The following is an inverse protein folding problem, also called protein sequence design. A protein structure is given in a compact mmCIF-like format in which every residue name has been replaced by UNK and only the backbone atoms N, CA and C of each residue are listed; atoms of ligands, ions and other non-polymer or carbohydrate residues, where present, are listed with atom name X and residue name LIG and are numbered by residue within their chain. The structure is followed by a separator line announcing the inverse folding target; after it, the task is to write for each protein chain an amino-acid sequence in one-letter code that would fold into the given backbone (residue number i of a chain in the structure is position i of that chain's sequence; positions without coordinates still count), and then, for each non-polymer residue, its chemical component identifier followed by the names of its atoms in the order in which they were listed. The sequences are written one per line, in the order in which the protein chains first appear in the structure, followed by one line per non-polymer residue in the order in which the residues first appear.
data_IF_346542724038
#
_entry.id   IF_346542724038
#
_cell.length_a   1.000
_cell.length_b   1.000
_cell.length_c   1.000
_cell.angle_alpha   90.00
_cell.angle_beta   90.00
_cell.angle_gamma   90.00
#
_symmetry.space_group_name_H-M   'P 1'
#
loop_
_entity.id
_entity.type
_entity.pdbx_description
1 polymer ?
#
# COMPACT_ATOMS: atom_id res chain seq x y z
N UNK A 1 -9.30 -7.67 18.61
CA UNK A 1 -9.86 -7.49 17.49
C UNK A 1 -9.22 -7.20 15.92
N UNK A 2 -9.85 -7.15 14.93
CA UNK A 2 -9.62 -7.22 14.17
C UNK A 2 -10.48 -6.53 13.42
N UNK A 3 -9.71 -5.63 12.56
CA UNK A 3 -10.66 -4.64 11.54
C UNK A 3 -9.01 -4.66 9.96
N UNK A 4 -10.21 -4.57 8.90
CA UNK A 4 -9.50 -5.16 7.34
C UNK A 4 -10.45 -3.66 6.66
N UNK A 5 -9.37 -2.65 6.04
CA UNK A 5 -9.64 -1.66 4.88
C UNK A 5 -9.39 -2.04 4.12
N UNK A 6 -10.01 -2.24 2.73
CA UNK A 6 -10.13 -2.59 1.62
C UNK A 6 -10.70 -1.77 0.51
N UNK A 7 -9.55 -1.13 -0.46
CA UNK A 7 -9.57 -0.27 -1.34
C UNK A 7 -9.31 -1.17 -2.64
N UNK A 8 -10.74 -0.71 -3.88
CA UNK A 8 -10.18 -1.55 -5.12
C UNK A 8 -10.18 -0.20 -6.20
N UNK A 9 -9.40 0.02 -7.42
CA UNK A 9 -9.08 0.89 -8.93
C UNK A 9 -9.19 -0.10 -9.69
N UNK A 10 -9.62 0.26 -11.44
CA UNK A 10 -9.31 -0.20 -12.11
C UNK A 10 -8.14 0.78 -12.52
N UNK A 11 -6.82 -0.10 -13.84
CA UNK A 11 -5.77 0.64 -13.94
C UNK A 11 -5.51 0.06 -16.08
N UNK A 12 -6.13 0.98 -16.65
CA UNK A 12 -5.86 0.32 -17.91
C UNK A 12 -4.70 0.49 -18.60
N UNK A 13 -3.91 -0.88 -17.92
CA UNK A 13 -2.61 -1.67 -18.28
C UNK A 13 -2.66 -2.66 -17.77
N UNK A 14 -1.86 -3.54 -18.04
CA UNK A 14 -1.34 -4.89 -17.59
C UNK A 14 -1.10 -4.89 -16.31
N UNK A 15 -0.83 -6.21 -15.70
CA UNK A 15 -0.54 -6.22 -14.14
C UNK A 15 1.53 -5.68 -14.06
N UNK A 16 2.02 -6.47 -15.14
CA UNK A 16 3.18 -6.16 -15.59
C UNK A 16 3.66 -4.80 -15.90
N UNK A 17 2.94 -3.92 -16.36
CA UNK A 17 2.92 -2.64 -16.24
C UNK A 17 2.55 -1.83 -14.97
N UNK A 18 2.11 -2.58 -14.04
CA UNK A 18 1.59 -1.86 -12.59
C UNK A 18 2.51 -2.04 -11.82
N UNK A 19 3.15 -3.46 -11.93
CA UNK A 19 4.37 -3.78 -10.82
C UNK A 19 5.55 -3.33 -10.85
N UNK A 20 5.94 -2.44 -11.71
CA UNK A 20 7.45 -2.14 -11.57
C UNK A 20 6.96 -0.61 -10.40
N UNK A 21 5.99 -0.34 -10.50
CA UNK A 21 5.59 1.03 -9.80
C UNK A 21 5.29 0.99 -8.21
N UNK A 22 4.87 -0.46 -8.38
CA UNK A 22 4.99 -0.83 -6.87
C UNK A 22 5.79 -1.64 -5.84
N UNK A 23 6.67 -2.05 -6.63
CA UNK A 23 7.48 -2.66 -6.16
C UNK A 23 9.59 -1.43 -5.91
N UNK A 24 9.15 -1.05 -6.74
CA UNK A 24 9.76 0.56 -7.19
C UNK A 24 9.82 1.90 -5.72
N UNK A 25 10.10 0.99 -4.43
CA UNK A 25 10.10 1.93 -3.48
C UNK A 25 10.43 2.99 -3.29
N UNK A 26 11.47 3.55 -3.88
CA UNK A 26 12.55 4.44 -4.07
C UNK A 26 12.47 5.52 -4.52
N UNK A 27 11.43 5.31 -5.73
CA UNK A 27 10.41 6.36 -6.38
C UNK A 27 9.46 6.75 -5.88
N UNK A 28 8.56 6.68 -4.96
CA UNK A 28 7.17 6.24 -3.89
C UNK A 28 7.57 7.83 -3.77
N UNK A 29 8.58 8.84 -3.49
CA UNK A 29 8.66 10.00 -3.49
C UNK A 29 8.33 10.95 -4.54
N UNK A 30 7.95 10.69 -5.42
CA UNK A 30 7.78 11.32 -6.52
C UNK A 30 6.33 11.15 -7.00
N UNK A 31 5.60 9.96 -6.43
CA UNK A 31 4.03 9.81 -6.99
C UNK A 31 3.19 9.69 -6.06
N UNK A 32 3.81 8.94 -5.05
CA UNK A 32 2.81 8.78 -4.06
C UNK A 32 2.24 9.65 -2.70
N UNK A 33 1.02 9.98 -2.58
CA UNK A 33 0.68 10.99 -1.80
C UNK A 33 0.42 10.56 -0.60
N UNK A 34 0.26 9.14 0.08
CA UNK A 34 0.17 8.50 1.33
C UNK A 34 1.84 7.79 1.47
N UNK A 35 2.43 6.79 1.25
CA UNK A 35 3.30 6.40 1.58
C UNK A 35 4.44 7.55 0.92
N UNK A 36 4.86 8.40 1.22
CA UNK A 36 5.46 9.75 0.80
C UNK A 36 7.11 9.78 1.01
N UNK A 37 7.74 8.71 1.53
CA UNK A 37 8.86 8.53 1.62
C UNK A 37 8.84 6.51 1.79
N UNK A 38 9.91 6.06 0.77
CA UNK A 38 9.91 4.42 1.17
C UNK A 38 11.51 3.96 0.87
N UNK A 39 12.11 3.34 1.68
CA UNK A 39 13.25 2.52 1.28
C UNK A 39 13.70 0.91 1.50
N UNK A 40 14.31 0.18 1.28
CA UNK A 40 14.30 -1.06 1.56
C UNK A 40 14.87 -1.77 -0.22
N UNK A 41 14.49 -3.35 0.31
CA UNK A 41 14.31 -3.78 -0.78
C UNK A 41 12.98 -4.86 -0.98
N UNK A 42 11.90 -4.60 -1.61
CA UNK A 42 10.73 -5.38 -1.94
C UNK A 42 11.18 -6.92 -2.12
N UNK A 43 11.53 -7.55 -0.97
CA UNK A 43 12.20 -8.95 -0.77
C UNK A 43 12.25 -9.41 -0.01
N UNK A 44 11.54 -11.04 0.29
CA UNK A 44 10.95 -11.34 1.49
C UNK A 44 12.12 -11.35 3.01
N UNK A 45 11.45 -11.35 3.95
CA UNK A 45 12.24 -10.77 4.87
C UNK A 45 13.21 -9.24 4.95
N UNK A 46 12.97 -8.59 4.03
CA UNK A 46 13.48 -7.79 3.94
C UNK A 46 12.72 -6.55 4.94
N UNK A 47 13.65 -5.81 5.79
CA UNK A 47 12.48 -4.30 6.44
C UNK A 47 13.06 -2.99 5.88
N UNK A 48 12.00 -2.91 5.48
CA UNK A 48 11.51 -1.28 5.01
C UNK A 48 11.24 -0.16 5.70
N UNK A 49 11.34 0.98 4.96
CA UNK A 49 11.06 2.23 5.73
C UNK A 49 10.43 2.83 5.11
N UNK A 50 9.08 3.31 5.66
CA UNK A 50 7.60 4.20 5.03
C UNK A 50 7.25 5.17 5.96
N UNK A 51 7.35 5.99 5.50
CA UNK A 51 6.26 7.83 5.76
C UNK A 51 5.18 7.41 5.26
N UNK A 52 3.90 7.33 6.51
CA UNK A 52 2.74 7.32 6.05
C UNK A 52 2.34 8.26 6.15
N UNK A 53 1.02 9.25 5.60
CA UNK A 53 1.16 10.98 5.62
C UNK A 53 -0.83 10.68 4.96
N UNK A 54 -1.48 10.13 6.25
CA UNK A 54 -2.97 9.68 5.72
C UNK A 54 -3.49 11.71 5.68
N UNK A 55 -4.29 11.29 5.13
CA UNK A 55 -5.07 13.11 4.78
C UNK A 55 -5.62 13.33 6.07
N UNK A 56 -5.06 14.46 6.61
CA UNK A 56 -5.92 14.87 7.72
C UNK A 56 -5.66 14.33 8.84
N UNK A 57 -4.66 13.23 8.88
CA UNK A 57 -4.22 12.80 9.57
C UNK A 57 -2.19 12.94 10.51
N UNK A 58 -1.81 12.43 10.98
CA UNK A 58 -0.75 12.54 11.83
C UNK A 58 0.47 11.32 10.84
N UNK A 59 1.34 12.22 9.78
CA UNK A 59 2.54 11.31 9.54
C UNK A 59 3.03 10.45 10.40
N UNK A 60 3.65 9.85 10.03
CA UNK A 60 4.16 8.53 10.88
C UNK A 60 5.20 7.86 10.09
N UNK A 61 6.60 6.65 10.84
CA UNK A 61 7.49 6.11 9.98
C UNK A 61 7.06 4.73 10.83
N UNK A 62 7.04 3.39 9.79
CA UNK A 62 7.28 1.93 10.03
C UNK A 62 8.07 1.32 9.16
N UNK A 63 8.17 0.32 9.70
CA UNK A 63 9.41 -0.67 9.73
C UNK A 63 8.90 -1.85 9.32
N UNK A 64 8.28 -2.00 8.71
CA UNK A 64 7.20 -3.02 8.63
C UNK A 64 8.43 -4.47 7.76
N UNK A 65 8.20 -5.43 7.88
CA UNK A 65 9.36 -6.89 7.51
C UNK A 65 8.39 -7.19 5.60
N UNK A 66 8.62 -7.73 5.02
CA UNK A 66 8.32 -7.90 3.74
C UNK A 66 7.86 -9.43 3.74
N UNK A 67 6.54 -9.90 3.97
CA UNK A 67 6.19 -11.40 4.32
C UNK A 67 5.86 -12.14 2.59
N UNK A 68 5.49 -11.28 1.64
CA UNK A 68 5.25 -11.93 0.45
C UNK A 68 5.13 -10.75 -0.93
N UNK A 69 6.25 -11.63 -2.13
CA UNK A 69 6.42 -10.86 -3.06
C UNK A 69 6.02 -12.24 -4.54
N UNK A 70 4.80 -11.57 -5.05
CA UNK A 70 4.60 -12.68 -6.14
C UNK A 70 4.74 -11.79 -7.33
N UNK A 71 5.83 -12.22 -8.28
CA UNK A 71 5.48 -10.56 -9.47
C UNK A 71 4.76 -10.89 -10.14
N UNK A 72 4.03 -9.72 -10.35
CA UNK A 72 2.78 -9.12 -11.64
C UNK A 72 1.49 -9.42 -10.25
N UNK A 73 1.70 -9.66 -9.25
CA UNK A 73 1.00 -10.60 -8.80
C UNK A 73 -0.22 -10.18 -7.53
N UNK A 74 1.41 -9.91 -6.26
CA UNK A 74 0.83 -9.13 -5.25
C UNK A 74 2.38 -8.73 -4.41
N UNK A 75 2.05 -7.91 -3.24
CA UNK A 75 3.00 -7.63 -2.50
C UNK A 75 2.52 -7.20 -1.46
N UNK A 76 3.19 -7.78 -0.07
CA UNK A 76 2.78 -7.67 1.09
C UNK A 76 3.75 -7.49 2.76
N UNK A 77 3.45 -6.68 3.35
CA UNK A 77 4.67 -6.62 4.90
C UNK A 77 3.69 -6.01 5.53
N UNK A 78 3.99 -6.66 7.09
CA UNK A 78 3.88 -6.74 8.03
C UNK A 78 4.09 -6.14 9.00
N UNK A 79 4.12 -4.88 9.67
CA UNK A 79 4.13 -4.00 10.73
C UNK A 79 3.59 -4.10 11.98
N UNK A 80 4.03 -3.67 12.50
CA UNK A 80 4.15 -3.13 13.95
C UNK A 80 4.02 -1.93 14.67
N UNK A 81 2.94 -1.83 15.60
CA UNK A 81 3.54 -0.01 16.36
C UNK A 81 3.52 -0.61 17.79
N UNK A 82 5.12 -0.44 18.12
CA UNK A 82 5.44 -0.86 19.60
C UNK A 82 6.36 -2.21 19.19
N UNK A 83 5.32 -3.07 20.47
CA UNK A 83 5.60 -4.58 20.24
C UNK A 83 4.34 -5.27 19.62
N UNK A 84 4.62 -6.43 19.54
CA UNK A 84 3.62 -7.16 18.39
C UNK A 84 2.45 -7.34 19.40
N UNK A 85 1.08 -7.65 18.97
CA UNK A 85 0.02 -7.70 19.56
C UNK A 85 -0.48 -6.38 20.17
N UNK A 86 0.06 -5.44 19.98
CA UNK A 86 -0.63 -3.92 20.42
C UNK A 86 -0.99 -3.22 19.34
N UNK A 87 -0.72 -3.30 18.06
CA UNK A 87 -1.49 -2.24 17.13
C UNK A 87 -0.15 -3.57 15.66
N UNK A 88 -0.80 -4.26 15.19
CA UNK A 88 -0.20 -4.57 14.05
C UNK A 88 -0.76 -4.96 12.51
N UNK A 89 -0.21 -4.12 11.52
CA UNK A 89 -0.48 -3.91 10.01
C UNK A 89 0.03 -5.10 9.39
N UNK A 90 -1.30 -5.53 8.43
CA UNK A 90 -0.72 -6.56 7.31
C UNK A 90 -1.06 -5.64 5.82
N UNK A 91 -0.47 -5.38 5.67
CA UNK A 91 -0.72 -4.54 4.39
C UNK A 91 -0.57 -4.88 2.89
N UNK A 92 -1.44 -5.25 1.59
CA UNK A 92 -1.09 -5.92 0.75
C UNK A 92 -1.94 -5.06 -0.51
N UNK A 93 -1.16 -5.76 -1.57
CA UNK A 93 -1.42 -4.93 -3.13
C UNK A 93 -1.26 -6.25 -3.99
N UNK A 94 -2.64 -6.18 -4.38
CA UNK A 94 -2.80 -7.39 -5.59
C UNK A 94 -2.96 -6.64 -6.82
N UNK A 95 -2.23 -7.21 -8.03
CA UNK A 95 -2.87 -6.78 -8.87
C UNK A 95 -4.12 -8.47 -9.64
N UNK A 96 -4.82 -7.94 -10.60
CA UNK A 96 -5.76 -8.82 -10.67
C UNK A 96 -6.02 -8.66 -12.10
N UNK A 97 -5.69 -9.37 -13.25
CA UNK A 97 -5.93 -8.81 -14.60
C UNK A 97 -7.26 -9.25 -14.99
N UNK A 98 -7.69 -8.10 -15.99
CA UNK A 98 -9.02 -7.71 -16.14
C UNK A 98 -9.10 -7.62 -17.49
N UNK A 99 -9.74 -7.88 -18.70
CA UNK A 99 -10.23 -7.68 -19.83
C UNK A 99 -9.94 -5.99 -20.41
N UNK A 100 -9.82 -5.02 -19.23
CA UNK A 100 -9.53 -3.88 -19.91
C UNK A 100 -7.98 -3.44 -19.10
N UNK A 101 -7.58 -4.30 -18.22
CA UNK A 101 -6.09 -3.92 -17.21
C UNK A 101 -6.10 -4.67 -16.67
N UNK A 102 -6.24 -3.87 -15.42
CA UNK A 102 -5.65 -4.59 -13.78
C UNK A 102 -6.67 -4.00 -13.21
N UNK A 103 -7.14 -4.62 -12.49
CA UNK A 103 -7.86 -4.45 -11.06
C UNK A 103 -7.05 -4.34 -9.81
N UNK A 104 -6.32 -3.44 -8.82
CA UNK A 104 -5.08 -3.02 -8.11
C UNK A 104 -6.16 -3.11 -6.81
N UNK A 105 -5.55 -3.88 -6.06
CA UNK A 105 -6.69 -3.96 -4.85
C UNK A 105 -5.60 -3.63 -3.76
N UNK A 106 -5.87 -2.84 -2.90
CA UNK A 106 -5.09 -2.26 -1.50
C UNK A 106 -6.01 -2.35 -0.81
N UNK A 107 -5.51 -3.29 0.49
CA UNK A 107 -5.81 -3.80 1.90
C UNK A 107 -4.91 -3.60 2.90
N UNK A 108 -5.21 -3.57 3.88
CA UNK A 108 -5.28 -3.71 5.80
C UNK A 108 -5.77 -4.45 6.41
N UNK A 109 -5.13 -5.64 6.93
CA UNK A 109 -5.55 -6.19 8.10
C UNK A 109 -4.82 -6.00 9.50
N UNK A 110 -5.77 -5.04 10.19
CA UNK A 110 -5.18 -4.71 11.93
C UNK A 110 -5.62 -5.68 12.45
N UNK A 111 -4.60 -5.93 13.45
CA UNK A 111 -5.09 -6.73 14.75
C UNK A 111 -4.80 -5.98 16.26
N UNK A 112 -4.89 -6.18 17.14
CA UNK A 112 -4.48 -5.78 18.72
C UNK A 112 -5.13 -5.08 19.33
N UNK A 113 -4.59 -4.71 20.55
CA UNK A 113 -4.89 -4.05 21.56
C UNK A 113 -5.66 -2.32 21.44
N UNK A 114 -5.03 -2.00 20.44
CA UNK A 114 -5.32 -0.11 19.66
C UNK A 114 -6.09 -0.57 19.02
N UNK A 115 -6.68 -1.75 18.04
CA UNK A 115 -7.15 -1.28 16.78
C UNK A 115 -8.88 -0.51 17.43
N UNK A 116 -9.27 -1.43 18.19
CA UNK A 116 -10.64 -0.47 18.71
C UNK A 116 -10.74 1.13 18.76
N UNK A 117 -9.78 1.57 20.05
CA UNK A 117 -9.74 2.63 20.09
C UNK A 117 -9.10 4.07 18.69
N UNK A 118 -8.31 3.13 17.27
CA UNK A 118 -8.09 3.88 16.85
C UNK A 118 -9.14 3.45 15.18
N UNK A 119 -10.04 2.59 15.17
CA UNK A 119 -10.97 2.70 14.54
C UNK A 119 -11.45 3.67 13.28
N UNK A 120 -11.70 4.90 14.14
CA UNK A 120 -12.36 6.06 13.45
C UNK A 120 -11.43 6.73 12.43
N UNK A 121 -9.80 6.63 12.92
CA UNK A 121 -8.78 7.15 12.16
C UNK A 121 -8.43 6.29 11.08
N UNK A 122 -8.47 4.87 11.64
CA UNK A 122 -8.34 3.35 10.14
C UNK A 122 -9.24 3.89 8.93
N UNK A 123 -10.58 4.30 9.69
CA UNK A 123 -12.02 4.13 8.67
C UNK A 123 -11.80 5.57 8.11
N UNK A 124 -11.36 6.69 8.43
CA UNK A 124 -11.18 7.55 7.85
C UNK A 124 -10.23 8.22 7.45
N UNK A 125 -9.00 9.21 8.07
CA UNK A 125 -7.93 9.33 7.27
C UNK A 125 -6.63 8.24 6.56
N UNK A 126 -6.83 6.90 6.82
CA UNK A 126 -5.88 6.10 6.49
C UNK A 126 -6.90 5.40 5.58
N UNK A 127 -7.95 5.21 5.39
CA UNK A 127 -9.03 4.61 4.28
C UNK A 127 -9.11 6.27 3.05
N UNK A 128 -8.60 7.01 3.26
CA UNK A 128 -8.24 8.53 2.29
C UNK A 128 -7.10 8.01 1.84
N UNK A 129 -5.91 8.00 2.48
CA UNK A 129 -5.06 7.27 2.04
C UNK A 129 -4.79 6.88 0.83
N UNK A 130 -5.21 5.80 0.98
CA UNK A 130 -5.48 4.27 0.39
C UNK A 130 -6.04 4.86 -0.82
N UNK A 131 -7.17 5.65 -0.66
CA UNK A 131 -7.83 5.89 -2.03
C UNK A 131 -6.43 7.37 -2.85
N UNK A 132 -6.25 7.84 -2.32
CA UNK A 132 -4.76 8.71 -3.16
C UNK A 132 -4.14 7.98 -3.62
N UNK A 133 -3.40 6.77 -3.21
CA UNK A 133 -2.45 6.50 -3.42
C UNK A 133 -3.17 5.89 -4.64
N UNK A 134 -4.11 5.35 -4.69
CA UNK A 134 -4.87 4.11 -5.36
C UNK A 134 -4.71 5.02 -7.07
N UNK A 135 -5.29 6.57 -7.16
CA UNK A 135 -5.71 7.00 -7.79
C UNK A 135 -4.14 7.52 -8.59
N UNK A 136 -3.27 8.14 -7.57
CA UNK A 136 -1.84 8.29 -8.34
C UNK A 136 -1.00 7.28 -8.56
N UNK A 137 -1.46 6.30 -8.37
CA UNK A 137 -0.86 4.91 -8.96
C UNK A 137 -1.48 4.36 -10.53
N UNK A 138 -2.68 5.00 -10.49
CA UNK A 138 -3.47 4.89 -11.81
C UNK A 138 -2.80 5.98 -12.62
N UNK A 139 -2.61 7.10 -12.10
CA UNK A 139 -2.22 8.41 -12.96
C UNK A 139 -0.82 8.00 -13.68
N UNK A 140 0.29 7.38 -12.60
CA UNK A 140 1.87 7.55 -12.76
C UNK A 140 1.82 6.47 -13.80
N UNK A 141 1.18 4.86 -13.74
CA UNK A 141 0.63 4.00 -14.93
C UNK A 141 0.73 4.72 -15.76
N UNK A 142 -0.55 5.63 -16.18
CA UNK A 142 -0.77 6.09 -17.66
C UNK A 142 0.14 7.01 -18.00
N UNK A 143 1.17 7.60 -17.44
CA UNK A 143 2.08 8.56 -17.83
C UNK A 143 2.94 7.64 -18.35
N UNK A 144 3.48 6.84 -17.77
CA UNK A 144 4.62 5.76 -18.65
C UNK A 144 4.51 4.63 -19.14
N UNK A 145 2.95 5.16 -19.90
CA UNK A 145 2.66 4.38 -21.16
C UNK A 145 2.84 4.93 -22.23
N UNK A 146 3.60 4.20 -23.32
CA UNK A 146 3.62 5.03 -24.76
C UNK A 146 2.38 5.50 -25.21
N UNK A 147 2.41 6.40 -26.13
CA UNK A 147 1.71 7.36 -26.76
C UNK A 147 1.05 6.18 -27.91
N UNK A 148 -0.64 6.17 -28.16
CA UNK A 148 -1.32 4.92 -28.98
C UNK A 148 -0.59 5.69 -30.41
#
# INVERSE_FOLDING_TARGET
MRHEIRTAIDIEAPPEAVWPHLIGLAAYADWNPFITAASGSAEVGQRLSLRMEPPGGRAMTFRPRVTEVSPAASFEWLGHLGVPGLFDGRHRFELVATDSGTRFVQSEAFRGLLVRPLRKMLDGPTRKGFEAMNDALRRRVREGQPAA
#
